data_IF_516198474322
#
_entry.id   IF_516198474322
#
_cell.length_a   1.000
_cell.length_b   1.000
_cell.length_c   1.000
_cell.angle_alpha   90.00
_cell.angle_beta   90.00
_cell.angle_gamma   90.00
#
_symmetry.space_group_name_H-M   'P 1'
#
loop_
_entity.id
_entity.type
_entity.pdbx_description
1 polymer ?
#
# COMPACT_ATOMS: atom_id res chain seq x y z
N UNK A 1 13.84 29.33 -5.54
CA UNK A 1 13.36 28.01 -5.85
C UNK A 1 14.13 27.06 -5.64
N UNK A 2 14.16 26.62 -3.85
CA UNK A 2 15.64 26.07 -3.52
C UNK A 2 14.53 24.87 -3.74
N UNK A 3 15.73 24.11 -4.71
CA UNK A 3 16.15 22.43 -5.29
C UNK A 3 17.16 21.66 -3.96
N UNK A 4 16.29 21.37 -2.89
CA UNK A 4 17.07 20.92 -2.12
C UNK A 4 16.90 19.02 -2.48
N UNK A 5 17.99 18.79 -3.38
CA UNK A 5 17.87 17.05 -3.43
C UNK A 5 17.79 16.90 -2.03
N UNK A 6 16.86 15.81 -1.88
CA UNK A 6 16.49 15.28 -0.61
C UNK A 6 17.19 13.94 -0.50
N UNK A 7 18.25 14.13 0.02
CA UNK A 7 19.07 12.58 0.51
C UNK A 7 18.58 12.31 1.25
N UNK A 8 17.68 11.31 1.51
CA UNK A 8 17.17 10.13 2.06
C UNK A 8 17.92 9.36 2.23
N UNK A 9 19.02 9.90 3.48
CA UNK A 9 19.63 8.55 4.33
C UNK A 9 18.47 7.41 5.02
N UNK A 10 18.86 6.08 4.18
CA UNK A 10 17.48 5.16 4.99
C UNK A 10 17.58 4.96 6.53
N UNK A 11 18.96 5.70 7.23
CA UNK A 11 18.78 5.85 8.78
C UNK A 11 17.69 6.87 9.00
N UNK A 12 17.09 7.50 8.49
CA UNK A 12 16.20 8.50 8.50
C UNK A 12 15.14 8.52 7.76
N UNK A 13 14.64 7.13 6.94
CA UNK A 13 13.24 6.84 6.92
C UNK A 13 11.99 6.92 7.42
N UNK A 14 12.23 6.34 8.28
CA UNK A 14 11.03 5.86 9.61
C UNK A 14 10.78 7.40 10.29
N UNK A 15 11.58 8.41 10.61
CA UNK A 15 11.25 9.73 11.36
C UNK A 15 10.35 10.08 10.47
N UNK A 16 10.78 10.45 8.71
CA UNK A 16 10.07 11.07 7.72
C UNK A 16 8.97 10.31 7.44
N UNK A 17 8.82 9.39 7.30
CA UNK A 17 7.50 8.70 6.76
C UNK A 17 6.44 8.56 8.26
N UNK A 18 6.81 8.45 9.40
CA UNK A 18 6.07 9.19 10.75
C UNK A 18 5.83 10.35 10.66
N UNK A 19 6.30 11.22 10.26
CA UNK A 19 5.76 12.73 10.07
C UNK A 19 5.16 12.71 9.01
N UNK A 20 4.91 12.33 7.89
CA UNK A 20 4.49 12.28 6.71
C UNK A 20 2.75 11.87 7.41
N UNK A 21 2.73 10.80 7.75
CA UNK A 21 1.99 10.08 8.26
C UNK A 21 0.54 10.61 9.57
N UNK A 22 1.32 10.97 10.38
CA UNK A 22 0.49 12.59 11.38
C UNK A 22 -0.06 13.40 10.42
N UNK A 23 0.84 13.98 9.24
CA UNK A 23 0.04 15.00 9.25
C UNK A 23 -0.94 14.86 7.85
N UNK A 24 -0.79 13.33 6.83
CA UNK A 24 -1.97 13.34 6.19
C UNK A 24 -1.83 11.87 6.71
N UNK A 25 -2.58 11.40 7.66
CA UNK A 25 -3.61 10.09 8.10
C UNK A 25 -4.38 9.68 6.75
N UNK A 26 -4.71 10.09 6.23
CA UNK A 26 -5.24 9.97 4.93
C UNK A 26 -4.81 9.10 3.74
N UNK A 27 -3.71 9.66 3.46
CA UNK A 27 -2.33 9.13 2.53
C UNK A 27 -1.99 7.72 3.33
N UNK A 28 -2.16 7.41 4.39
CA UNK A 28 -1.98 5.91 4.80
C UNK A 28 -3.20 4.66 4.65
N UNK A 29 -4.28 5.26 4.83
CA UNK A 29 -5.37 4.09 4.67
C UNK A 29 -5.98 3.94 2.91
N UNK A 30 -5.25 5.26 2.56
CA UNK A 30 -5.34 5.34 0.77
C UNK A 30 -4.43 3.88 0.41
N UNK A 31 -3.09 4.18 0.65
CA UNK A 31 -1.97 3.12 0.28
C UNK A 31 -2.60 1.68 0.69
N UNK A 32 -2.93 2.00 2.22
CA UNK A 32 -3.36 0.17 2.78
C UNK A 32 -4.42 -0.63 1.76
N UNK A 33 -5.59 0.60 1.33
CA UNK A 33 -6.45 -0.03 0.45
C UNK A 33 -6.06 -0.16 -0.71
N UNK A 34 -5.01 0.43 -1.49
CA UNK A 34 -4.09 1.19 -2.59
C UNK A 34 -3.41 -0.83 -2.94
N UNK A 35 -2.56 -1.56 -1.50
CA UNK A 35 -1.92 -2.56 -1.50
C UNK A 35 -2.75 -4.01 -1.49
N UNK A 36 -3.57 -3.52 -0.91
CA UNK A 36 -5.25 -4.61 -0.87
C UNK A 36 -5.67 -5.05 -1.97
N UNK A 37 -5.93 -4.24 -2.91
CA UNK A 37 -6.81 -4.06 -4.28
C UNK A 37 -5.58 -4.68 -4.97
N UNK A 38 -4.16 -4.31 -4.94
CA UNK A 38 -3.44 -5.00 -5.47
C UNK A 38 -3.10 -6.46 -5.68
N UNK A 39 -3.06 -6.62 -4.39
CA UNK A 39 -3.19 -7.82 -3.89
C UNK A 39 -4.16 -8.88 -4.47
N UNK A 40 -5.20 -8.31 -4.64
CA UNK A 40 -6.75 -9.24 -5.41
C UNK A 40 -6.50 -9.09 -6.24
N UNK A 41 -5.98 -8.31 -7.51
CA UNK A 41 -5.76 -8.27 -9.00
C UNK A 41 -4.58 -8.99 -9.23
N UNK A 42 -3.86 -9.28 -8.31
CA UNK A 42 -2.33 -10.16 -8.65
C UNK A 42 -3.28 -11.31 -8.77
N UNK A 43 -4.12 -11.94 -7.38
CA UNK A 43 -4.69 -12.97 -7.40
C UNK A 43 -5.58 -13.82 -8.49
N UNK A 44 -6.64 -12.41 -9.10
CA UNK A 44 -7.30 -12.78 -10.35
C UNK A 44 -6.21 -13.02 -11.67
N UNK A 45 -5.10 -12.65 -11.54
CA UNK A 45 -4.25 -12.24 -12.45
C UNK A 45 -3.95 -14.17 -12.57
N UNK A 46 -3.11 -14.46 -11.63
CA UNK A 46 -2.69 -15.70 -11.29
C UNK A 46 -4.23 -16.95 -11.68
N UNK A 47 -5.06 -16.52 -11.08
CA UNK A 47 -6.19 -17.61 -11.28
C UNK A 47 -6.18 -17.87 -12.61
N UNK A 48 -6.66 -16.47 -13.31
CA UNK A 48 -6.78 -16.46 -14.60
C UNK A 48 -5.58 -17.21 -15.76
N UNK A 49 -4.48 -17.36 -15.18
CA UNK A 49 -3.82 -18.02 -16.25
C UNK A 49 -3.43 -19.20 -15.96
N UNK A 50 -4.29 -20.04 -14.86
CA UNK A 50 -4.14 -21.04 -14.08
C UNK A 50 -3.36 -21.44 -13.33
N UNK A 51 -1.94 -20.33 -13.07
CA UNK A 51 -0.98 -20.52 -11.97
C UNK A 51 -0.82 -21.06 -10.56
N UNK A 52 -2.17 -20.75 -9.85
CA UNK A 52 -2.94 -20.69 -8.66
C UNK A 52 -3.64 -21.76 -8.63
N UNK A 53 -3.99 -22.88 -7.83
CA UNK A 53 -5.01 -23.69 -7.16
C UNK A 53 -6.39 -23.26 -6.85
N UNK A 54 -6.31 -21.59 -5.96
CA UNK A 54 -6.83 -20.95 -5.06
C UNK A 54 -7.86 -20.28 -5.86
N UNK A 55 -8.74 -20.65 -5.57
CA UNK A 55 -9.75 -19.64 -6.92
C UNK A 55 -10.09 -18.24 -6.45
N UNK A 56 -10.95 -17.14 -7.53
CA UNK A 56 -10.39 -15.64 -7.12
C UNK A 56 -11.66 -15.72 -6.15
N UNK A 57 -12.89 -16.28 -6.13
CA UNK A 57 -13.81 -16.37 -5.48
C UNK A 57 -14.39 -14.23 -5.58
N UNK A 58 -14.84 -13.66 -4.24
CA UNK A 58 -15.12 -12.09 -4.18
C UNK A 58 -14.52 -11.93 -2.83
N UNK A 59 -13.25 -11.39 -3.08
CA UNK A 59 -12.36 -10.21 -2.54
C UNK A 59 -13.07 -9.11 -1.87
N UNK A 60 -13.06 -8.94 -0.21
CA UNK A 60 -13.74 -8.05 0.27
C UNK A 60 -12.40 -7.47 1.09
N UNK A 61 -12.54 -6.16 0.82
CA UNK A 61 -11.73 -5.09 1.85
C UNK A 61 -12.26 -4.64 3.17
N UNK A 62 -12.30 -5.03 4.44
CA UNK A 62 -12.52 -4.27 5.34
C UNK A 62 -11.65 -3.51 6.16
N UNK A 63 -11.89 -2.39 6.07
CA UNK A 63 -11.57 -1.12 7.16
C UNK A 63 -11.75 -0.85 8.73
N UNK A 64 -11.57 -1.35 9.49
CA UNK A 64 -11.78 -1.30 10.78
C UNK A 64 -10.82 -0.21 11.76
N UNK A 65 -11.31 0.82 12.19
CA UNK A 65 -11.04 1.75 12.93
C UNK A 65 -11.55 1.50 14.42
N UNK A 66 -10.30 1.32 15.69
CA UNK A 66 -11.20 1.51 16.73
C UNK A 66 -10.21 2.73 17.50
#
# INVERSE_FOLDING_TARGET
>A
MATGKINVSVDNIFPLIKKFLYSDHEIFLRELISNGTDATLKLKHLTTIGETKVDYGNPIIEVKVD
#
